data_IF_920896494652
#
_entry.id   IF_920896494652
#
_cell.length_a   1.000
_cell.length_b   1.000
_cell.length_c   1.000
_cell.angle_alpha   90.00
_cell.angle_beta   90.00
_cell.angle_gamma   90.00
#
_symmetry.space_group_name_H-M   'P 1'
#
loop_
_entity.id
_entity.type
_entity.pdbx_description
1 polymer ?
#
# COMPACT_ATOMS: atom_id res chain seq x y z
N UNK A 1 -7.13 13.68 22.46
CA UNK A 1 -7.14 12.67 22.38
C UNK A 1 -5.45 12.35 22.47
N UNK A 2 -5.59 11.51 23.55
CA UNK A 2 -4.00 10.85 23.80
C UNK A 2 -3.40 9.60 22.75
N UNK A 3 -2.52 9.83 22.26
CA UNK A 3 -2.09 8.86 21.45
C UNK A 3 -0.87 8.16 22.01
N UNK A 4 -1.31 6.82 22.01
CA UNK A 4 0.11 6.38 22.46
C UNK A 4 1.07 5.68 21.25
N UNK A 5 2.41 6.61 20.92
CA UNK A 5 3.00 5.91 19.70
C UNK A 5 4.36 4.86 19.88
N UNK A 6 4.17 4.14 19.69
CA UNK A 6 5.69 3.14 19.97
C UNK A 6 6.12 2.63 18.49
N UNK A 7 7.48 1.95 17.88
CA UNK A 7 8.01 1.53 17.18
C UNK A 7 9.20 0.57 17.59
N UNK A 8 9.28 -0.33 16.51
CA UNK A 8 10.25 -1.57 16.84
C UNK A 8 10.46 -2.45 15.78
N UNK A 9 11.02 -3.47 15.61
CA UNK A 9 11.57 -4.85 15.03
C UNK A 9 10.56 -5.97 14.97
N UNK A 10 9.84 -6.67 14.57
CA UNK A 10 9.50 -7.93 14.29
C UNK A 10 10.12 -8.67 13.49
N UNK A 11 10.24 -9.63 13.61
CA UNK A 11 11.06 -11.03 13.05
C UNK A 11 10.39 -11.98 11.86
N UNK A 12 9.78 -11.79 10.65
CA UNK A 12 9.53 -12.18 9.66
C UNK A 12 9.91 -13.52 8.95
N UNK A 13 9.40 -14.31 8.20
CA UNK A 13 9.93 -15.10 6.92
C UNK A 13 11.20 -15.16 6.84
N UNK A 14 12.01 -16.29 7.27
CA UNK A 14 13.55 -16.11 6.31
C UNK A 14 14.28 -14.74 7.89
N UNK A 15 14.37 -14.87 8.42
CA UNK A 15 14.75 -13.95 9.68
C UNK A 15 14.37 -12.94 9.36
N UNK A 16 14.47 -11.78 8.31
CA UNK A 16 14.57 -10.52 7.97
C UNK A 16 13.70 -9.94 9.16
N UNK A 17 14.09 -8.74 9.73
CA UNK A 17 13.50 -7.97 10.62
C UNK A 17 12.39 -6.62 9.67
N UNK A 18 11.58 -6.35 10.14
CA UNK A 18 10.97 -5.67 9.74
C UNK A 18 10.55 -4.50 10.48
N UNK A 19 11.13 -2.98 10.13
CA UNK A 19 10.08 -2.50 11.10
C UNK A 19 8.96 -1.75 10.95
N UNK A 20 8.46 -1.49 12.11
CA UNK A 20 7.35 -1.14 12.56
C UNK A 20 6.88 0.11 13.19
N UNK A 21 5.66 0.79 12.96
CA UNK A 21 5.63 1.82 13.89
C UNK A 21 4.29 2.23 13.91
N UNK A 22 3.44 2.20 15.46
CA UNK A 22 1.81 2.40 15.83
C UNK A 22 1.64 3.12 16.42
N UNK A 23 0.16 3.70 16.33
CA UNK A 23 0.47 5.10 17.00
C UNK A 23 -1.63 4.41 17.20
N UNK A 24 -1.59 4.19 18.75
CA UNK A 24 -2.68 4.15 19.53
C UNK A 24 -3.63 5.16 19.91
N UNK A 25 -4.67 4.88 19.62
CA UNK A 25 -5.58 5.74 20.41
C UNK A 25 -6.01 5.00 21.41
N UNK A 26 -6.85 5.73 22.67
CA UNK A 26 -7.70 4.88 23.48
C UNK A 26 -9.01 4.68 23.21
N UNK A 27 -9.58 3.67 22.97
CA UNK A 27 -10.90 2.87 22.73
C UNK A 27 -10.87 3.31 20.77
N UNK A 28 -10.39 2.88 20.06
CA UNK A 28 -10.34 2.38 19.07
C UNK A 28 -11.92 2.00 18.33
N UNK A 29 -11.92 2.64 17.43
CA UNK A 29 -13.13 2.04 16.46
C UNK A 29 -12.97 0.63 15.51
N UNK A 30 -11.45 1.35 15.20
CA UNK A 30 -10.57 0.10 14.03
C UNK A 30 -9.40 0.30 14.21
N UNK A 31 -8.53 -0.81 13.73
CA UNK A 31 -7.30 -0.25 13.29
C UNK A 31 -6.74 -0.27 12.16
N UNK A 32 -6.52 0.49 11.26
CA UNK A 32 -5.82 0.59 10.24
C UNK A 32 -3.96 -0.02 10.17
N UNK A 33 -4.25 -1.02 9.08
CA UNK A 33 -2.45 -1.51 8.87
C UNK A 33 -2.55 -0.64 7.81
N UNK A 34 -1.28 0.33 7.18
CA UNK A 34 -1.05 0.76 6.40
C UNK A 34 0.56 0.07 5.78
N UNK A 35 0.20 -0.09 4.27
CA UNK A 35 0.97 -0.77 3.35
C UNK A 35 1.47 0.27 2.06
N UNK A 36 2.83 0.75 2.46
CA UNK A 36 3.69 1.51 1.68
C UNK A 36 3.27 1.41 -0.22
N UNK A 37 3.97 2.23 -0.81
CA UNK A 37 3.97 1.57 -2.07
C UNK A 37 5.69 0.97 -2.62
N UNK A 38 5.87 1.37 -3.90
CA UNK A 38 7.92 0.41 -3.90
C UNK A 38 8.27 1.33 -3.85
N UNK A 39 9.39 1.42 -3.54
CA UNK A 39 10.53 2.59 -3.38
C UNK A 39 10.34 3.32 -2.09
N UNK A 40 9.51 3.82 -1.58
CA UNK A 40 9.31 4.83 -0.28
C UNK A 40 8.88 3.65 1.00
N UNK A 41 8.72 4.17 1.77
CA UNK A 41 8.47 3.93 3.31
C UNK A 41 7.45 4.43 3.90
N UNK A 42 7.20 3.72 5.38
CA UNK A 42 6.30 4.05 6.24
C UNK A 42 5.72 5.54 6.96
N UNK A 43 7.21 6.55 6.73
CA UNK A 43 7.16 7.69 7.07
C UNK A 43 6.59 8.62 6.22
N UNK A 44 5.96 8.35 4.98
CA UNK A 44 5.42 9.08 4.19
C UNK A 44 3.69 9.40 4.55
N UNK A 45 3.14 8.35 4.81
CA UNK A 45 1.78 7.98 5.78
C UNK A 45 1.49 8.84 7.13
N UNK A 46 2.84 9.81 7.72
CA UNK A 46 2.82 10.70 9.00
C UNK A 46 1.21 11.64 8.81
N UNK A 47 1.01 12.18 7.83
CA UNK A 47 -0.47 12.99 7.62
C UNK A 47 -1.33 12.06 7.76
N UNK A 48 -1.86 11.42 6.85
CA UNK A 48 -2.60 10.29 6.70
C UNK A 48 -2.94 9.65 8.28
N UNK A 49 -1.91 9.26 9.06
CA UNK A 49 -2.07 8.50 10.07
C UNK A 49 -2.48 9.83 11.13
N UNK A 50 -2.31 10.82 11.15
CA UNK A 50 -2.58 12.06 12.14
C UNK A 50 -3.83 12.17 11.91
N UNK A 51 -4.62 12.29 10.85
CA UNK A 51 -5.87 12.52 10.14
C UNK A 51 -6.72 11.28 11.06
N UNK A 52 -6.29 10.23 10.42
CA UNK A 52 -6.45 8.57 11.27
C UNK A 52 -6.85 9.26 12.89
N UNK A 53 -5.83 9.32 13.63
CA UNK A 53 -5.70 9.51 15.23
C UNK A 53 -7.10 10.18 15.94
N UNK A 54 -6.91 11.40 14.83
CA UNK A 54 -8.07 12.35 15.47
C UNK A 54 -9.80 11.88 14.84
N UNK A 55 -10.10 11.11 14.48
CA UNK A 55 -11.04 9.97 14.36
C UNK A 55 -11.23 8.53 15.12
N UNK A 56 -10.60 8.68 16.11
CA UNK A 56 -10.65 7.25 17.15
C UNK A 56 -9.90 5.98 16.32
N UNK A 57 -9.13 6.00 15.19
CA UNK A 57 -8.66 4.98 14.59
C UNK A 57 -7.11 4.58 14.91
N UNK A 58 -6.92 3.79 15.58
CA UNK A 58 -5.54 3.52 15.67
C UNK A 58 -4.73 3.05 14.39
N UNK A 59 -3.35 3.12 14.31
CA UNK A 59 -2.72 2.71 12.81
C UNK A 59 -1.56 2.23 13.22
N UNK A 60 -1.32 1.02 12.48
CA UNK A 60 -0.09 0.25 12.42
C UNK A 60 0.60 1.11 11.01
N UNK A 61 2.18 1.24 10.92
CA UNK A 61 2.52 0.87 9.63
C UNK A 61 3.76 0.62 9.89
N UNK A 62 4.20 -0.52 8.42
CA UNK A 62 5.57 -0.61 8.85
C UNK A 62 6.25 -0.52 7.54
N UNK A 63 7.67 -0.76 7.28
CA UNK A 63 8.71 -1.02 6.10
C UNK A 63 8.56 -2.43 5.50
N UNK A 64 8.13 -2.55 4.29
CA UNK A 64 8.72 -3.25 3.14
C UNK A 64 9.67 -4.08 3.62
N UNK A 65 10.32 -5.59 3.43
CA UNK A 65 11.56 -6.13 3.13
C UNK A 65 12.41 -5.15 2.19
N UNK A 66 13.45 -4.67 2.04
CA UNK A 66 14.08 -3.72 1.70
C UNK A 66 14.16 -2.39 1.62
N UNK A 67 13.36 -2.13 2.43
CA UNK A 67 12.62 -0.47 2.32
C UNK A 67 12.93 0.14 3.69
N UNK A 68 12.62 1.40 3.51
CA UNK A 68 13.22 2.25 4.87
C UNK A 68 13.99 1.58 5.86
N UNK A 69 13.66 1.11 7.29
CA UNK A 69 14.78 0.88 8.02
C UNK A 69 14.45 -0.78 8.14
N UNK A 70 13.61 -1.42 7.67
CA UNK A 70 13.62 -2.88 7.19
C UNK A 70 14.90 -3.69 6.87
N UNK A 71 15.14 -4.55 6.93
CA UNK A 71 16.30 -5.17 6.62
C UNK A 71 15.89 -6.34 5.38
N UNK A 72 17.05 -6.54 4.82
CA UNK A 72 16.83 -7.11 3.00
C UNK A 72 17.79 -6.23 2.46
N UNK A 73 18.05 -6.75 0.95
CA UNK A 73 18.35 -6.16 -0.28
C UNK A 73 17.22 -5.07 -0.59
N UNK A 74 17.93 -3.94 -0.67
CA UNK A 74 17.48 -2.58 -0.76
C UNK A 74 16.60 -3.11 -2.02
N UNK A 75 15.49 -2.66 -2.48
CA UNK A 75 14.29 -2.88 -3.29
C UNK A 75 14.77 -3.31 -4.23
N UNK A 76 14.53 -4.77 -3.63
CA UNK A 76 14.50 -6.12 -4.10
C UNK A 76 13.75 -7.34 -3.74
N UNK A 77 13.51 -8.23 -4.33
CA UNK A 77 12.64 -9.85 -3.96
C UNK A 77 12.93 -10.69 -4.78
N UNK A 78 12.91 -11.76 -3.54
CA UNK A 78 13.15 -13.16 -4.59
C UNK A 78 11.73 -13.79 -5.14
N UNK A 79 11.39 -13.44 -4.39
CA UNK A 79 9.76 -13.89 -4.39
C UNK A 79 8.39 -13.04 -3.86
N UNK A 80 7.73 -12.30 -4.98
CA UNK A 80 6.44 -11.20 -4.36
C UNK A 80 5.73 -12.31 -3.06
N UNK A 81 5.87 -13.26 -2.93
CA UNK A 81 4.65 -13.84 -1.89
C UNK A 81 5.40 -13.40 -0.55
N UNK A 82 6.88 -13.47 -0.43
CA UNK A 82 7.16 -12.92 0.99
C UNK A 82 6.96 -11.50 1.28
N UNK A 83 6.06 -10.45 0.34
CA UNK A 83 5.75 -9.11 0.97
C UNK A 83 4.37 -10.19 1.46
N UNK A 84 3.50 -10.92 1.26
CA UNK A 84 2.60 -11.34 1.33
C UNK A 84 2.36 -11.96 3.19
N UNK A 85 3.39 -12.34 3.42
CA UNK A 85 3.89 -13.32 4.54
C UNK A 85 4.74 -12.16 5.55
N UNK A 86 4.82 -11.56 5.10
CA UNK A 86 5.17 -9.65 5.57
C UNK A 86 4.25 -9.59 6.57
N UNK A 87 3.34 -8.83 4.96
CA UNK A 87 1.84 -8.76 5.91
C UNK A 87 0.78 -9.75 7.17
N UNK A 88 1.07 -10.88 6.72
CA UNK A 88 0.58 -11.89 7.77
C UNK A 88 1.40 -12.04 9.53
N UNK A 89 2.27 -11.62 9.20
CA UNK A 89 3.59 -11.12 10.93
C UNK A 89 2.90 -10.49 11.11
N UNK A 90 3.22 -9.07 10.38
CA UNK A 90 2.22 -7.64 10.94
C UNK A 90 1.08 -8.09 11.65
N UNK A 91 -0.13 -8.31 10.49
CA UNK A 91 -1.42 -8.63 11.25
C UNK A 91 -1.76 -9.64 12.13
N UNK A 92 -0.79 -10.43 12.53
CA UNK A 92 -0.78 -11.02 13.12
C UNK A 92 -0.64 -10.38 15.03
N UNK A 93 0.27 -9.00 14.81
CA UNK A 93 0.61 -8.66 16.00
C UNK A 93 -0.31 -7.91 15.95
N UNK A 94 -1.09 -7.26 14.62
CA UNK A 94 -1.71 -6.39 15.22
C UNK A 94 -2.89 -6.99 15.68
N UNK A 95 -3.85 -8.26 15.54
CA UNK A 95 -4.85 -9.16 15.63
C UNK A 95 -4.52 -9.24 17.54
N UNK A 96 -3.41 -9.60 18.00
CA UNK A 96 -2.92 -10.35 19.37
C UNK A 96 -3.34 -8.93 20.06
N UNK A 97 -2.71 -7.68 19.72
CA UNK A 97 -2.46 -6.29 20.96
C UNK A 97 -4.14 -5.43 20.52
N UNK A 98 -4.73 -5.92 19.56
CA UNK A 98 -5.91 -5.40 19.53
C UNK A 98 -7.23 -6.40 18.87
N UNK A 99 -7.50 -7.17 20.47
CA UNK A 99 -8.36 -8.18 20.21
C UNK A 99 -9.62 -7.39 20.49
N UNK A 100 -10.81 -7.99 19.42
CA UNK A 100 -12.35 -7.79 19.15
C UNK A 100 -12.30 -6.21 18.28
N UNK A 101 -11.58 -5.63 18.05
CA UNK A 101 -11.35 -4.00 17.31
C UNK A 101 -11.18 -4.49 15.96
N UNK A 102 -12.25 -4.51 15.19
CA UNK A 102 -11.93 -4.11 13.45
C UNK A 102 -10.91 -4.30 13.20
N UNK A 103 -10.17 -4.72 12.17
CA UNK A 103 -9.09 -4.03 11.14
C UNK A 103 -9.29 -4.48 9.52
N UNK A 104 -9.03 -2.91 9.44
CA UNK A 104 -8.97 -2.44 7.66
C UNK A 104 -7.09 -2.13 7.37
N UNK A 105 -7.04 -3.17 6.33
CA UNK A 105 -6.00 -2.34 5.57
C UNK A 105 -6.03 -1.87 4.05
N UNK A 106 -4.98 -0.50 4.41
CA UNK A 106 -4.57 0.58 3.30
C UNK A 106 -3.32 0.38 2.81
N UNK A 107 -3.53 -0.50 1.78
CA UNK A 107 -2.62 0.22 0.25
C UNK A 107 -2.41 0.84 -0.46
N UNK A 108 -1.12 1.90 -0.92
CA UNK A 108 -1.09 2.40 -1.89
C UNK A 108 0.19 1.66 -2.85
N UNK A 109 -0.48 2.07 -4.11
CA UNK A 109 0.18 1.58 -5.33
C UNK A 109 0.65 0.23 -5.24
N UNK A 110 2.16 -0.09 -5.14
CA UNK A 110 2.78 -1.44 -5.02
C UNK A 110 1.82 -1.72 -3.83
N UNK A 111 1.79 -1.24 -2.50
CA UNK A 111 1.39 -1.68 -1.05
C UNK A 111 -0.12 -2.14 -1.16
N UNK A 112 -0.83 -1.45 -2.11
CA UNK A 112 -2.27 -1.68 -2.97
C UNK A 112 -2.62 -2.97 -3.41
N UNK A 113 -1.52 -3.38 -4.48
CA UNK A 113 -1.48 -4.95 -4.94
C UNK A 113 -1.00 -5.62 -3.64
N UNK A 114 -0.33 -5.49 -3.35
CA UNK A 114 -0.14 -6.82 -1.64
C UNK A 114 -1.45 -6.72 -1.01
N UNK A 115 -2.13 -5.60 -0.57
CA UNK A 115 -3.10 -5.67 0.05
C UNK A 115 -4.46 -6.56 -0.39
N UNK A 116 -4.42 -6.54 -1.72
CA UNK A 116 -5.58 -7.31 -2.91
C UNK A 116 -4.89 -8.75 -2.87
N UNK A 117 -3.36 -8.61 -2.89
CA UNK A 117 -3.09 -10.10 -3.36
C UNK A 117 -2.87 -10.94 -2.04
N UNK A 118 -3.07 -10.30 -0.70
CA UNK A 118 -3.65 -10.45 0.35
C UNK A 118 -4.64 -10.83 0.79
N UNK A 119 -5.60 -10.45 0.32
CA UNK A 119 -7.23 -10.65 0.56
C UNK A 119 -7.95 -11.78 -0.64
N UNK A 120 -6.99 -11.94 -1.40
CA UNK A 120 -7.43 -13.19 -2.55
C UNK A 120 -6.85 -14.37 -2.07
N UNK A 121 -5.89 -14.23 -0.88
CA UNK A 121 -4.99 -15.56 -0.61
C UNK A 121 -5.92 -15.70 0.77
N UNK A 122 -6.06 -15.03 1.41
CA UNK A 122 -6.18 -15.30 2.77
C UNK A 122 -7.59 -14.42 3.19
N UNK A 123 -8.31 -14.78 2.38
CA UNK A 123 -10.10 -14.13 2.79
C UNK A 123 -10.79 -13.89 3.98
N UNK A 124 -11.48 -13.09 4.43
CA UNK A 124 -11.78 -12.81 5.57
C UNK A 124 -11.07 -12.57 6.97
N UNK A 125 -9.78 -12.35 6.23
CA UNK A 125 -8.77 -12.13 7.49
C UNK A 125 -8.74 -11.14 8.52
N UNK A 126 -9.20 -9.87 7.31
CA UNK A 126 -9.61 -8.39 7.98
C UNK A 126 -10.86 -7.96 7.30
N UNK A 127 -11.60 -7.07 8.04
CA UNK A 127 -12.69 -6.44 8.08
C UNK A 127 -13.56 -5.78 6.70
N UNK A 128 -11.78 -5.39 6.08
CA UNK A 128 -12.00 -4.61 4.80
C UNK A 128 -10.88 -3.98 4.01
N UNK A 129 -10.58 -3.77 2.77
CA UNK A 129 -9.62 -3.20 2.56
C UNK A 129 -10.01 -1.50 1.91
N UNK A 130 -8.86 -0.60 1.49
CA UNK A 130 -9.00 0.30 1.16
C UNK A 130 -7.90 0.35 0.22
N UNK A 131 -7.92 0.70 -1.23
CA UNK A 131 -6.68 0.42 -2.10
C UNK A 131 -6.72 2.10 -2.53
N UNK A 132 -5.41 2.78 -2.52
CA UNK A 132 -5.53 4.09 -3.46
C UNK A 132 -4.23 3.87 -4.28
N UNK A 133 -4.75 3.49 -5.98
CA UNK A 133 -4.16 3.17 -6.75
C UNK A 133 -2.84 2.57 -7.28
N UNK A 134 -3.82 1.11 -6.66
CA UNK A 134 -3.21 -0.13 -7.02
C UNK A 134 -2.45 -0.71 -7.97
N UNK A 135 -1.02 -0.84 -8.54
CA UNK A 135 -0.27 -1.81 -9.16
C UNK A 135 -1.18 -3.11 -9.22
N UNK A 136 -2.06 -2.90 -10.74
CA UNK A 136 -2.44 -3.82 -10.78
C UNK A 136 -2.52 -4.37 -12.26
N UNK A 137 -1.95 -3.63 -13.34
CA UNK A 137 -1.68 -3.85 -14.28
C UNK A 137 -0.55 -3.11 -15.13
N UNK A 138 0.44 -3.17 -16.15
CA UNK A 138 1.64 -2.33 -17.09
C UNK A 138 1.16 -1.61 -17.94
N UNK A 139 -0.40 -0.94 -17.80
CA UNK A 139 -0.63 -0.70 -19.33
C UNK A 139 -0.34 0.95 -19.30
N UNK A 140 0.42 1.46 -18.81
CA UNK A 140 0.69 2.90 -18.95
C UNK A 140 2.57 2.17 -19.44
N UNK A 141 2.90 0.71 -19.17
CA UNK A 141 4.23 0.59 -19.88
C UNK A 141 5.58 0.92 -19.22
N UNK A 142 5.20 1.53 -18.25
CA UNK A 142 6.47 1.69 -17.29
C UNK A 142 7.28 0.09 -17.16
N UNK A 143 7.03 -0.70 -16.34
CA UNK A 143 7.38 -1.58 -16.26
C UNK A 143 8.12 -2.34 -17.59
N UNK A 144 7.30 -2.45 -18.70
CA UNK A 144 7.80 -3.18 -20.15
C UNK A 144 9.15 -2.41 -20.50
N UNK A 145 9.91 -1.57 -20.02
CA UNK A 145 11.17 -1.02 -20.06
C UNK A 145 11.88 -2.15 -19.91
N UNK A 146 11.64 -2.65 -18.51
CA UNK A 146 12.27 -3.71 -17.71
C UNK A 146 12.26 -4.84 -17.83
N UNK A 147 11.48 -5.95 -18.99
CA UNK A 147 10.96 -7.11 -19.41
C UNK A 147 12.25 -7.67 -20.49
N UNK A 148 13.62 -7.07 -20.31
CA UNK A 148 14.63 -7.50 -21.14
C UNK A 148 15.33 -8.48 -20.23
N UNK A 149 16.27 -9.15 -20.92
CA UNK A 149 17.08 -9.97 -20.85
C UNK A 149 18.42 -9.71 -19.88
N UNK A 150 18.28 -8.46 -19.03
CA UNK A 150 18.98 -8.14 -17.70
C UNK A 150 18.85 -9.41 -16.53
N UNK A 151 20.13 -9.41 -15.87
CA UNK A 151 20.63 -9.93 -15.13
C UNK A 151 19.23 -9.69 -13.75
N UNK A 152 18.91 -10.25 -12.59
CA UNK A 152 17.90 -9.86 -11.16
C UNK A 152 18.68 -9.34 -10.97
N UNK A 153 20.15 -8.88 -10.37
CA UNK A 153 20.67 -8.44 -9.84
C UNK A 153 21.13 -6.97 -9.53
N UNK A 154 21.19 -6.42 -11.31
CA UNK A 154 21.07 -4.76 -12.07
C UNK A 154 19.64 -4.40 -11.27
N UNK A 155 20.01 -3.17 -10.74
CA UNK A 155 19.52 -2.18 -10.33
C UNK A 155 19.41 -1.01 -11.65
N UNK A 156 18.03 -0.16 -11.84
CA UNK A 156 17.40 0.66 -12.89
C UNK A 156 16.81 1.84 -11.94
N UNK A 157 17.22 2.98 -12.40
CA UNK A 157 16.60 4.06 -11.64
C UNK A 157 15.04 3.87 -11.72
N UNK A 158 14.85 4.56 -10.32
CA UNK A 158 13.52 4.94 -10.13
C UNK A 158 13.00 6.22 -10.78
N UNK A 159 12.20 6.47 -11.53
CA UNK A 159 11.76 7.45 -12.02
C UNK A 159 11.15 7.90 -11.83
N UNK A 160 10.00 7.29 -10.99
CA UNK A 160 8.71 7.69 -10.53
C UNK A 160 8.38 9.25 -10.16
N UNK A 161 9.50 9.75 -9.17
CA UNK A 161 9.27 10.84 -8.65
C UNK A 161 9.27 12.31 -9.39
N UNK A 162 8.79 12.21 -10.90
CA UNK A 162 8.27 13.47 -11.29
C UNK A 162 6.56 13.42 -11.59
N UNK A 163 5.90 11.83 -11.32
CA UNK A 163 5.46 11.64 -11.65
C UNK A 163 4.16 10.69 -10.27
N UNK A 164 4.51 11.23 -9.50
CA UNK A 164 4.17 10.57 -7.74
C UNK A 164 2.99 11.38 -7.58
N UNK A 165 2.99 13.10 -7.69
CA UNK A 165 1.86 14.04 -7.33
C UNK A 165 2.32 14.91 -8.33
N UNK A 166 0.63 15.97 -8.48
CA UNK A 166 0.79 17.10 -8.85
C UNK A 166 1.59 18.18 -8.06
N UNK A 167 1.43 17.99 -7.13
CA UNK A 167 2.30 19.13 -5.76
C UNK A 167 3.66 19.10 -6.13
N UNK A 168 4.48 20.17 -6.49
CA UNK A 168 6.11 19.87 -6.58
C UNK A 168 6.33 20.07 -5.33
N UNK A 169 6.08 20.12 -4.25
CA UNK A 169 6.74 20.08 -2.78
C UNK A 169 6.48 18.69 -2.67
N UNK A 170 5.74 17.88 -2.82
CA UNK A 170 5.63 16.62 -2.11
C UNK A 170 6.68 16.18 -3.46
N UNK A 171 6.96 15.87 -4.84
CA UNK A 171 7.68 15.74 -5.54
C UNK A 171 9.44 16.02 -5.29
N UNK A 172 9.43 17.10 -4.67
CA UNK A 172 10.87 17.29 -3.74
C UNK A 172 11.28 16.92 -2.56
N UNK A 173 10.37 16.54 -1.76
CA UNK A 173 10.14 15.90 -0.36
C UNK A 173 10.54 14.25 -1.23
N UNK A 174 9.78 13.60 -2.40
CA UNK A 174 9.93 12.39 -2.60
C UNK A 174 11.69 12.36 -3.02
N UNK A 175 12.09 13.09 -3.62
CA UNK A 175 13.44 13.16 -4.21
C UNK A 175 14.49 13.24 -3.12
N UNK A 176 13.95 14.49 -1.93
CA UNK A 176 14.75 14.77 -1.02
C UNK A 176 14.81 13.83 0.25
N UNK A 177 14.43 12.62 0.13
CA UNK A 177 14.27 11.81 1.03
C UNK A 177 14.99 10.60 1.31
N UNK A 178 16.35 10.29 2.06
CA UNK A 178 17.31 9.54 2.03
C UNK A 178 16.42 8.08 2.12
N UNK A 179 15.48 7.88 2.85
CA UNK A 179 14.64 6.14 3.10
C UNK A 179 14.21 5.96 1.62
N UNK A 180 13.80 7.06 0.82
CA UNK A 180 13.03 6.70 -0.86
C UNK A 180 14.25 6.42 -1.24
N UNK A 181 14.22 5.24 -2.55
CA UNK A 181 15.44 4.48 -3.32
C UNK A 181 15.27 4.90 -4.49
N UNK A 182 16.47 5.66 -4.79
CA UNK A 182 16.38 6.21 -6.20
C UNK A 182 16.81 4.80 -7.28
N UNK A 183 16.93 3.79 -6.83
CA UNK A 183 17.17 2.41 -7.55
C UNK A 183 16.26 1.24 -7.46
N UNK A 184 15.57 0.42 -8.26
CA UNK A 184 15.08 -0.63 -7.72
C UNK A 184 15.67 -1.36 -8.99
N UNK A 185 15.72 -2.94 -8.60
CA UNK A 185 16.56 -4.30 -8.82
C UNK A 185 15.44 -4.66 -9.97
N UNK A 186 15.91 -5.49 -10.75
CA UNK A 186 15.20 -5.93 -12.54
C UNK A 186 14.33 -7.54 -11.61
N UNK A 187 15.40 -7.70 -10.65
CA UNK A 187 14.55 -8.91 -9.38
C UNK A 187 13.15 -8.54 -9.05
N UNK A 188 13.27 -7.03 -8.19
CA UNK A 188 12.07 -6.64 -7.88
C UNK A 188 10.76 -6.71 -8.98
N UNK A 189 11.01 -5.80 -10.19
CA UNK A 189 10.29 -5.37 -11.14
C UNK A 189 9.33 -6.96 -12.00
N UNK A 190 10.77 -8.40 -12.15
CA UNK A 190 10.07 -9.16 -12.56
C UNK A 190 8.87 -9.80 -11.76
N UNK A 191 9.18 -9.77 -10.53
CA UNK A 191 8.93 -10.71 -9.30
C UNK A 191 7.09 -9.98 -9.41
N UNK A 192 7.11 -8.40 -9.38
CA UNK A 192 6.14 -7.49 -9.38
C UNK A 192 5.02 -7.92 -10.61
N UNK A 193 5.37 -8.14 -11.74
CA UNK A 193 4.79 -8.68 -13.21
C UNK A 193 4.51 -9.81 -12.87
N UNK A 194 4.97 -10.65 -12.00
CA UNK A 194 4.42 -12.23 -12.03
C UNK A 194 3.19 -12.25 -11.26
N UNK A 195 3.37 -11.25 -9.98
CA UNK A 195 2.53 -10.83 -9.39
C UNK A 195 0.92 -10.10 -9.94
N UNK A 196 1.45 -9.69 -10.25
CA UNK A 196 0.08 -8.83 -11.48
C UNK A 196 -0.64 -9.73 -12.15
N UNK A 197 0.30 -10.57 -12.87
CA UNK A 197 -0.07 -11.42 -13.74
C UNK A 197 -0.85 -12.68 -13.07
N UNK A 198 -0.92 -13.08 -11.94
CA UNK A 198 -1.03 -14.23 -10.78
C UNK A 198 -2.39 -13.35 -10.62
N UNK A 199 -2.46 -12.41 -10.03
CA UNK A 199 -3.85 -11.26 -9.63
C UNK A 199 -4.85 -11.36 -10.50
N UNK A 200 -4.48 -10.65 -11.97
CA UNK A 200 -5.58 -10.83 -12.82
C UNK A 200 -5.84 -11.76 -13.33
N UNK A 201 -6.12 -12.71 -13.05
CA UNK A 201 -6.09 -14.72 -13.29
C UNK A 201 -6.81 -14.84 -11.60
N UNK A 202 -6.85 -14.05 -10.53
CA UNK A 202 -7.13 -14.18 -9.39
C UNK A 202 -7.96 -14.13 -8.79
N UNK A 203 -8.53 -12.53 -9.28
CA UNK A 203 -9.18 -11.16 -8.60
C UNK A 203 -10.34 -11.40 -8.39
N UNK A 204 -11.48 -12.58 -9.45
CA UNK A 204 -12.57 -12.90 -8.89
C UNK A 204 -13.04 -13.68 -7.68
N UNK A 205 -11.48 -14.36 -7.46
CA UNK A 205 -11.84 -14.83 -5.89
C UNK A 205 -11.69 -13.81 -4.60
N UNK A 206 -11.04 -12.48 -5.14
CA UNK A 206 -11.46 -11.24 -4.06
C UNK A 206 -13.10 -11.25 -3.35
N UNK A 207 -13.51 -11.47 -2.37
CA UNK A 207 -14.77 -11.38 -1.61
C UNK A 207 -15.47 -10.34 -0.71
N UNK A 208 -13.88 -9.94 -0.21
CA UNK A 208 -13.73 -8.75 1.12
C UNK A 208 -14.50 -7.22 0.93
N UNK A 209 -14.87 -7.26 1.92
CA UNK A 209 -15.09 -5.58 1.72
C UNK A 209 -14.22 -4.74 1.32
N UNK A 210 -13.93 -3.85 0.41
CA UNK A 210 -13.29 -2.88 -0.45
C UNK A 210 -13.51 -1.28 -0.94
N UNK A 211 -12.78 -0.37 -0.78
CA UNK A 211 -12.71 1.22 -1.01
C UNK A 211 -11.90 1.01 -1.73
N UNK A 212 -11.59 1.01 -3.75
CA UNK A 212 -10.85 1.67 -4.47
C UNK A 212 -10.78 2.86 -4.28
N UNK A 213 -9.47 3.35 -4.25
CA UNK A 213 -9.46 5.41 -4.80
C UNK A 213 -8.37 5.25 -5.45
N UNK A 214 -8.88 6.36 -6.72
CA UNK A 214 -7.87 6.58 -7.60
C UNK A 214 -7.66 8.30 -8.07
N UNK A 215 -6.29 8.45 -9.06
CA UNK A 215 -6.47 9.72 -8.98
C UNK A 215 -6.53 9.39 -10.94
N UNK A 216 -7.78 10.10 -11.69
CA UNK A 216 -8.24 10.10 -13.12
C UNK A 216 -6.88 10.51 -13.64
N UNK A 217 -5.78 11.63 -13.23
CA UNK A 217 -4.51 11.91 -14.26
C UNK A 217 -3.52 11.42 -13.86
N UNK A 218 -3.35 9.81 -13.27
CA UNK A 218 -2.48 9.30 -12.58
C UNK A 218 -1.47 8.78 -13.85
N UNK A 219 -0.44 8.98 -13.94
CA UNK A 219 0.72 8.53 -14.86
C UNK A 219 1.29 7.78 -14.60
N UNK A 220 1.43 7.17 -13.89
CA UNK A 220 1.81 5.65 -13.43
C UNK A 220 1.47 4.48 -13.64
N UNK A 221 -0.04 4.75 -13.09
CA UNK A 221 -0.85 3.65 -12.76
C UNK A 221 -2.36 4.05 -13.30
N UNK A 222 -2.90 3.66 -14.56
CA UNK A 222 -4.11 3.86 -15.06
C UNK A 222 -5.44 3.68 -14.52
N UNK A 223 -6.45 5.18 -14.04
CA UNK A 223 -7.51 4.44 -13.04
C UNK A 223 -8.04 4.18 -13.55
N UNK A 224 -7.85 3.31 -15.08
CA UNK A 224 -9.12 1.98 -15.51
C UNK A 224 -8.62 0.78 -15.19
N UNK A 225 -7.61 0.83 -14.37
CA UNK A 225 -6.98 -0.83 -14.24
C UNK A 225 -8.12 -1.07 -12.64
N UNK A 226 -7.94 -0.27 -11.81
CA UNK A 226 -8.95 0.48 -10.64
C UNK A 226 -10.48 -0.27 -11.08
N UNK A 227 -10.99 0.42 -12.15
CA UNK A 227 -12.07 0.46 -12.70
C UNK A 227 -12.85 -1.28 -13.50
N UNK A 228 -11.49 -1.78 -13.76
CA UNK A 228 -11.51 -3.40 -14.40
C UNK A 228 -11.60 -4.47 -13.63
N UNK A 229 -10.46 -3.88 -11.86
CA UNK A 229 -10.56 -5.03 -10.88
C UNK A 229 -11.90 -4.48 -10.34
N UNK A 230 -12.57 -3.64 -9.96
CA UNK A 230 -13.62 -3.43 -9.33
C UNK A 230 -14.89 -4.23 -9.78
N UNK A 231 -14.93 -4.20 -11.75
CA UNK A 231 -16.21 -5.15 -12.24
C UNK A 231 -15.71 -6.52 -11.92
N UNK A 232 -14.69 -7.26 -11.92
CA UNK A 232 -13.85 -9.01 -11.63
C UNK A 232 -13.93 -9.45 -10.41
N UNK A 233 -13.58 -8.11 -9.55
CA UNK A 233 -14.08 -8.65 -8.14
C UNK A 233 -15.00 -9.05 -7.67
N UNK A 234 -15.24 -9.94 -7.00
CA UNK A 234 -16.64 -10.78 -6.42
C UNK A 234 -17.17 -10.32 -5.54
N UNK A 235 -16.70 -9.38 -4.60
CA UNK A 235 -16.71 -8.47 -3.70
C UNK A 235 -18.55 -7.83 -3.42
N UNK A 236 -19.13 -8.18 -2.55
CA UNK A 236 -20.60 -7.42 -2.89
C UNK A 236 -20.66 -6.11 -2.15
N UNK A 237 -19.36 -6.18 -1.31
CA UNK A 237 -19.02 -4.92 -0.59
C UNK A 237 -18.33 -4.09 -1.06
N UNK A 238 -18.35 -3.58 -2.70
CA UNK A 238 -17.36 -2.70 -3.17
C UNK A 238 -17.33 -1.27 -3.57
N UNK A 239 -16.38 -0.43 -3.52
CA UNK A 239 -16.74 0.72 -3.88
C UNK A 239 -15.53 1.18 -4.07
N UNK A 240 -16.07 2.58 -5.49
CA UNK A 240 -14.56 3.09 -6.15
C UNK A 240 -15.13 4.76 -6.14
N UNK A 241 -13.84 5.53 -6.33
CA UNK A 241 -14.04 7.01 -6.11
C UNK A 241 -12.47 7.02 -7.18
N UNK A 242 -12.82 7.61 -8.23
CA UNK A 242 -12.31 8.20 -9.52
C UNK A 242 -12.15 9.98 -9.10
N UNK A 243 -11.18 10.18 -8.51
CA UNK A 243 -10.34 11.87 -8.48
C UNK A 243 -9.96 12.51 -9.40
N UNK A 244 -11.30 13.25 -10.05
CA UNK A 244 -10.58 14.10 -11.14
C UNK A 244 -9.75 15.36 -10.97
N UNK A 245 -8.48 15.26 -11.69
CA UNK A 245 -7.11 15.97 -11.66
C UNK A 245 -6.40 15.59 -11.00
N UNK A 246 -6.69 14.82 -10.16
CA UNK A 246 -5.35 14.30 -8.78
C UNK A 246 -4.76 13.01 -10.09
N UNK A 247 -3.33 12.94 -9.18
CA UNK A 247 -2.03 12.10 -9.95
C UNK A 247 -1.87 10.35 -8.97
N UNK A 248 -0.92 9.55 -9.10
CA UNK A 248 -0.64 8.91 -8.46
C UNK A 248 -1.11 9.28 -7.00
N UNK A 249 -0.43 9.65 -6.06
CA UNK A 249 -0.36 9.85 -4.70
C UNK A 249 -1.66 10.59 -4.09
N UNK A 250 -2.92 10.31 -4.19
CA UNK A 250 -4.25 11.20 -4.08
C UNK A 250 -4.01 11.40 -2.15
N UNK A 251 -3.65 10.18 -1.57
CA UNK A 251 -3.31 11.11 -0.12
C UNK A 251 -2.14 12.05 0.14
N UNK A 252 -1.69 12.66 -0.92
CA UNK A 252 -0.41 13.50 -0.62
C UNK A 252 -0.61 14.99 -1.61
N UNK A 253 -2.07 14.77 -2.50
CA UNK A 253 -2.25 15.55 -3.35
C UNK A 253 -2.93 16.83 -2.76
N UNK A 254 -2.81 17.94 -3.18
CA UNK A 254 -3.90 19.43 -2.64
C UNK A 254 -4.91 18.91 -2.23
N UNK A 255 -5.64 18.11 -2.38
CA UNK A 255 -7.11 17.88 -2.13
C UNK A 255 -7.45 16.90 -1.23
N UNK A 256 -6.04 16.28 -0.61
CA UNK A 256 -5.85 14.87 0.30
C UNK A 256 -6.81 14.90 1.36
N UNK A 257 -7.16 16.12 1.81
CA UNK A 257 -8.09 16.16 2.85
C UNK A 257 -9.29 15.67 2.33
N UNK A 258 -9.94 16.20 1.33
CA UNK A 258 -11.32 15.73 0.97
C UNK A 258 -10.86 13.75 0.65
N UNK A 259 -9.84 13.40 0.56
CA UNK A 259 -9.44 11.54 -0.33
C UNK A 259 -9.55 11.19 1.05
N UNK A 260 -9.08 11.91 2.14
CA UNK A 260 -8.89 11.01 3.51
C UNK A 260 -10.43 11.13 3.77
N UNK A 261 -11.20 12.15 4.01
CA UNK A 261 -12.67 12.33 4.86
C UNK A 261 -13.63 10.96 3.71
N UNK A 262 -13.35 10.81 2.96
CA UNK A 262 -14.05 9.69 2.03
C UNK A 262 -13.59 8.62 2.31
N UNK A 263 -12.44 8.49 2.60
CA UNK A 263 -11.69 7.28 3.24
C UNK A 263 -12.42 6.81 4.59
N UNK A 264 -12.18 7.91 5.38
CA UNK A 264 -12.63 8.10 6.93
C UNK A 264 -14.21 7.56 7.18
N UNK A 265 -15.18 8.35 6.04
CA UNK A 265 -16.85 8.00 5.81
C UNK A 265 -16.71 7.08 5.94
N UNK A 266 -16.12 6.20 4.48
CA UNK A 266 -16.65 4.80 4.03
C UNK A 266 -16.09 3.78 5.25
N UNK A 267 -15.68 4.34 6.11
CA UNK A 267 -15.07 3.16 7.15
C UNK A 267 -15.90 3.31 8.19
N UNK A 268 -16.42 4.84 9.10
CA UNK A 268 -17.45 5.21 9.67
C UNK A 268 -18.62 4.56 9.17
N UNK A 269 -19.09 4.48 8.32
CA UNK A 269 -20.36 3.80 7.51
C UNK A 269 -20.89 2.47 7.75
N UNK A 270 -19.62 1.40 8.38
CA UNK A 270 -19.03 0.12 8.41
C UNK A 270 -19.06 -0.31 9.86
N UNK A 271 -18.01 0.17 10.12
CA UNK A 271 -18.09 0.24 11.62
C UNK A 271 -17.75 1.07 12.57
#
# INVERSE_FOLDING_TARGET
MEVHSDKGFIESVKGIKLYFEKDLVEHPHVVVLILHGICEHLGRYAYLKNQFNTMSLSVYRFDFRGHGYSEGRKAHIDDYMEYIDDVDVILKKVKVENPNVPVIILGHSFGGFIAIAYGVINQNMVNGYIVSAPTTSDEAGILDAFRSNMAIDTYVQNNLSKLVCSDAQVRKEYIEDPLVHDKMSIGLVKEMLKGIAWMKRSIAKFNDPILLIHGEEDQIVSYIDSEELYEKMSSEDKNIIIYPGLWHEILNEKMKDQVILDVITWIQNRF
#
